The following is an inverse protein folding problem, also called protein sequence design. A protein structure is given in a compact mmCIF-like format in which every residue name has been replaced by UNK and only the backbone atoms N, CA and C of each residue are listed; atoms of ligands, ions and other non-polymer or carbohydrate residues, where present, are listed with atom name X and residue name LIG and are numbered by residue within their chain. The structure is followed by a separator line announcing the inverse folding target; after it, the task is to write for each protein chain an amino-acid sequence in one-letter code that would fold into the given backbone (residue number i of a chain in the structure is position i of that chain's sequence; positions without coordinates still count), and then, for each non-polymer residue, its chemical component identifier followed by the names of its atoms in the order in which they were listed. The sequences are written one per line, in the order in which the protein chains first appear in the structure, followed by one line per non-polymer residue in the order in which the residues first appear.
data_IF_396318857322
#
_entry.id   IF_396318857322
#
_cell.length_a   1.000
_cell.length_b   1.000
_cell.length_c   1.000
_cell.angle_alpha   90.00
_cell.angle_beta   90.00
_cell.angle_gamma   90.00
#
_symmetry.space_group_name_H-M   'P 1'
#
loop_
_entity.id
_entity.type
_entity.pdbx_description
1 polymer ?
#
# COMPACT_ATOMS: atom_id res chain seq x y z
N UNK A 1 -11.31 10.15 39.23
CA UNK A 1 -11.04 9.60 38.24
C UNK A 1 -11.48 9.27 36.90
N UNK A 2 -11.40 10.34 35.52
CA UNK A 2 -12.39 10.91 34.92
C UNK A 2 -11.62 10.56 33.27
N UNK A 3 -9.93 11.11 33.54
CA UNK A 3 -9.14 11.33 32.33
C UNK A 3 -8.15 10.70 31.91
N UNK A 4 -8.02 9.21 32.30
CA UNK A 4 -7.31 8.03 32.09
C UNK A 4 -8.19 7.36 31.00
N UNK A 5 -9.42 7.18 31.26
CA UNK A 5 -9.87 6.33 30.45
C UNK A 5 -10.46 7.22 29.57
N UNK A 6 -10.72 8.26 29.37
CA UNK A 6 -11.24 8.33 28.02
C UNK A 6 -9.91 9.12 27.22
N UNK A 7 -8.76 9.39 27.56
CA UNK A 7 -7.24 9.24 26.85
C UNK A 7 -7.76 8.55 26.10
N UNK A 8 -7.91 7.25 26.58
CA UNK A 8 -7.79 5.57 26.72
C UNK A 8 -8.30 5.36 25.32
N UNK A 9 -9.66 6.20 25.35
CA UNK A 9 -10.28 5.72 24.15
C UNK A 9 -10.27 6.75 23.12
N UNK A 10 -10.01 7.26 23.31
CA UNK A 10 -9.77 8.44 22.22
C UNK A 10 -8.10 8.05 21.42
N UNK A 11 -7.13 7.44 22.11
CA UNK A 11 -5.99 6.71 21.62
C UNK A 11 -6.33 5.74 20.95
N UNK A 12 -7.32 4.62 21.65
CA UNK A 12 -7.68 3.27 20.56
C UNK A 12 -8.89 3.91 19.44
N UNK A 13 -9.89 4.66 19.63
CA UNK A 13 -10.23 5.29 18.09
C UNK A 13 -9.30 5.77 17.02
N UNK A 14 -8.39 6.62 17.84
CA UNK A 14 -7.34 7.03 16.74
C UNK A 14 -6.81 5.80 15.85
N UNK A 15 -6.18 4.98 16.58
CA UNK A 15 -5.56 3.66 16.32
C UNK A 15 -6.14 3.25 15.59
N UNK A 16 -7.45 2.43 15.98
CA UNK A 16 -8.58 1.48 15.55
C UNK A 16 -9.10 2.17 13.87
N UNK A 17 -9.69 3.29 14.12
CA UNK A 17 -10.49 3.89 12.51
C UNK A 17 -9.41 5.11 11.83
N UNK A 18 -8.55 5.07 12.25
CA UNK A 18 -7.24 5.63 11.45
C UNK A 18 -6.56 5.31 10.51
N UNK A 19 -6.06 4.05 11.31
CA UNK A 19 -4.82 2.94 10.70
C UNK A 19 -5.70 1.99 9.35
N UNK A 20 -6.99 1.60 9.86
CA UNK A 20 -7.69 0.43 8.33
C UNK A 20 -7.33 1.91 7.30
N UNK A 21 -7.61 2.78 7.47
CA UNK A 21 -8.45 3.75 6.81
C UNK A 21 -7.25 4.22 5.92
N UNK A 22 -5.96 4.74 6.49
CA UNK A 22 -4.26 4.51 6.17
C UNK A 22 -3.82 3.76 5.25
N UNK A 23 -4.01 2.25 5.31
CA UNK A 23 -3.97 1.04 4.80
C UNK A 23 -4.44 1.35 3.60
N UNK A 24 -6.11 1.29 3.64
CA UNK A 24 -6.67 1.10 2.29
C UNK A 24 -5.76 2.25 1.04
N UNK A 25 -5.69 3.71 1.76
CA UNK A 25 -5.26 4.38 1.04
C UNK A 25 -3.59 4.28 0.67
N UNK A 26 -2.90 3.39 1.04
CA UNK A 26 -1.49 3.22 0.93
C UNK A 26 -1.73 1.69 -0.13
N UNK A 27 -3.11 0.63 0.19
CA UNK A 27 -3.01 -0.41 -0.92
C UNK A 27 -3.82 0.09 -2.38
N UNK A 28 -4.57 1.06 -2.48
CA UNK A 28 -4.85 2.17 -3.37
C UNK A 28 -4.08 2.81 -4.52
N UNK A 29 -3.22 3.49 -3.65
CA UNK A 29 -2.09 4.51 -3.99
C UNK A 29 -1.55 3.25 -4.54
N UNK A 30 -0.58 2.05 -4.35
CA UNK A 30 0.36 1.29 -5.08
C UNK A 30 -0.42 0.61 -6.03
N UNK A 31 -2.38 0.22 -6.16
CA UNK A 31 -2.38 -0.37 -7.57
C UNK A 31 -2.85 1.06 -8.41
N UNK A 32 -2.65 1.98 -8.14
CA UNK A 32 -2.89 3.53 -8.91
C UNK A 32 -1.45 3.67 -9.58
N UNK A 33 -0.79 3.32 -8.57
CA UNK A 33 1.11 3.62 -9.17
C UNK A 33 1.71 2.91 -9.84
N UNK A 34 1.74 1.63 -9.98
CA UNK A 34 1.57 0.14 -10.53
C UNK A 34 0.84 0.50 -12.31
N UNK A 35 -0.12 0.77 -11.88
CA UNK A 35 -0.93 1.15 -13.40
C UNK A 35 -0.26 2.27 -14.43
N UNK A 36 0.00 3.22 -13.24
CA UNK A 36 0.69 4.84 -13.66
C UNK A 36 2.20 4.39 -14.81
N UNK A 37 2.97 3.91 -13.76
CA UNK A 37 4.49 3.20 -14.26
C UNK A 37 3.93 2.63 -15.39
N UNK A 38 3.21 1.40 -15.66
CA UNK A 38 3.04 0.27 -16.48
C UNK A 38 2.86 1.75 -17.98
N UNK A 39 1.78 2.56 -17.99
CA UNK A 39 1.07 3.12 -19.06
C UNK A 39 2.13 4.51 -19.63
N UNK A 40 3.30 5.00 -18.33
CA UNK A 40 4.07 5.71 -18.49
C UNK A 40 5.64 5.16 -19.04
N UNK A 41 5.04 3.75 -19.70
CA UNK A 41 6.46 2.83 -20.55
C UNK A 41 7.39 2.63 -19.11
N UNK A 42 7.66 2.36 -17.96
CA UNK A 42 8.07 1.86 -16.90
C UNK A 42 7.90 0.74 -16.97
N UNK A 43 8.53 -0.11 -16.69
CA UNK A 43 8.52 -1.96 -16.08
C UNK A 43 7.87 -2.28 -15.07
N UNK A 44 6.60 -2.30 -15.02
CA UNK A 44 5.83 -2.37 -13.23
C UNK A 44 6.39 -3.71 -12.56
N UNK A 45 6.87 -4.33 -13.28
CA UNK A 45 7.91 -5.24 -12.09
C UNK A 45 8.83 -4.98 -11.55
N UNK A 46 9.31 -3.92 -11.57
CA UNK A 46 10.57 -3.16 -11.27
C UNK A 46 9.87 -2.54 -9.15
N UNK A 47 8.37 -2.44 -9.29
CA UNK A 47 7.68 -1.83 -8.26
C UNK A 47 7.66 -2.68 -6.94
N UNK A 48 8.15 -4.66 -7.39
CA UNK A 48 8.35 -5.57 -6.89
C UNK A 48 9.85 -5.45 -6.10
N UNK A 49 10.91 -4.89 -6.86
CA UNK A 49 11.72 -5.13 -7.08
C UNK A 49 12.18 -3.84 -5.93
N UNK A 50 11.48 -2.76 -6.26
CA UNK A 50 11.83 -1.35 -4.56
C UNK A 50 11.80 -2.24 -3.84
N UNK A 51 9.91 -2.58 -3.34
CA UNK A 51 9.47 -3.03 -2.20
C UNK A 51 10.56 -4.42 -1.53
N UNK A 52 10.67 -5.09 -2.04
CA UNK A 52 12.46 -6.11 -1.72
C UNK A 52 13.40 -5.39 -1.29
N UNK A 53 14.16 -4.24 -1.91
CA UNK A 53 15.11 -3.38 -1.15
C UNK A 53 14.93 -3.25 0.15
N UNK A 54 13.50 -2.24 0.03
CA UNK A 54 13.01 -2.01 1.60
C UNK A 54 12.69 -2.68 2.71
N UNK A 55 12.57 -3.84 2.16
CA UNK A 55 12.22 -5.22 2.75
C UNK A 55 13.79 -5.23 3.79
N UNK A 56 14.52 -5.08 2.90
CA UNK A 56 15.69 -5.56 3.84
C UNK A 56 16.43 -4.28 4.08
N UNK A 57 16.60 -3.32 3.76
CA UNK A 57 16.63 -2.48 4.39
C UNK A 57 16.16 -1.32 6.07
N UNK A 58 15.34 -1.93 6.03
CA UNK A 58 14.20 -2.01 7.53
C UNK A 58 14.95 -2.33 8.38
N UNK A 59 14.92 -1.77 9.61
CA UNK A 59 15.54 -2.72 10.88
C UNK A 59 13.87 -3.31 11.59
N UNK A 60 14.30 -4.14 12.68
CA UNK A 60 12.93 -4.79 13.43
C UNK A 60 11.53 -3.96 13.23
N UNK A 61 10.73 -3.77 12.35
CA UNK A 61 9.02 -3.76 11.69
C UNK A 61 8.33 -4.23 13.20
N UNK A 62 7.90 -3.42 13.58
CA UNK A 62 6.97 -3.96 14.39
C UNK A 62 5.12 -4.66 13.99
N UNK A 63 4.57 -5.09 14.85
CA UNK A 63 3.41 -5.72 14.27
C UNK A 63 2.36 -4.88 13.22
N UNK A 64 2.11 -5.60 11.82
CA UNK A 64 1.51 -4.42 11.00
C UNK A 64 -0.12 -3.42 11.42
N UNK A 65 -0.82 -4.66 12.54
CA UNK A 65 -1.93 -3.65 13.24
C UNK A 65 -1.25 -2.57 14.17
N UNK A 66 -0.36 -2.11 14.51
CA UNK A 66 0.69 -0.83 15.17
C UNK A 66 0.95 0.42 13.78
N UNK A 67 1.08 -0.29 12.86
CA UNK A 67 1.73 0.95 11.95
C UNK A 67 0.82 1.45 10.79
N UNK A 68 1.27 2.87 10.52
CA UNK A 68 0.21 3.37 9.38
C UNK A 68 0.77 3.50 7.95
N UNK A 69 1.88 2.49 7.80
CA UNK A 69 2.35 1.73 6.37
C UNK A 69 2.02 0.26 6.71
N UNK A 70 1.67 -0.51 5.74
CA UNK A 70 1.58 -1.99 5.43
C UNK A 70 3.32 -2.32 5.49
N UNK A 71 3.11 -3.67 5.83
CA UNK A 71 4.32 -4.58 5.87
C UNK A 71 4.95 -4.67 4.39
N UNK A 72 6.34 -4.73 3.84
CA UNK A 72 6.53 -4.85 2.72
C UNK A 72 6.33 -5.99 1.69
N UNK A 73 6.13 -7.36 2.54
CA UNK A 73 5.50 -8.22 2.46
C UNK A 73 4.09 -8.47 1.82
N UNK A 74 2.68 -7.41 2.42
CA UNK A 74 2.12 -7.02 1.97
C UNK A 74 1.67 -6.73 0.94
N UNK A 75 2.73 -5.41 0.98
CA UNK A 75 2.64 -4.41 -0.71
C UNK A 75 3.22 -5.45 -1.79
N UNK A 76 3.78 -6.13 -1.82
CA UNK A 76 4.48 -7.34 -2.13
C UNK A 76 3.49 -8.30 -3.21
N UNK A 77 3.05 -8.69 -1.96
CA UNK A 77 2.08 -9.64 -2.56
C UNK A 77 0.47 -9.03 -3.68
N UNK A 78 0.21 -7.67 -2.78
CA UNK A 78 -0.56 -7.06 -3.63
C UNK A 78 -0.08 -6.57 -5.00
N UNK A 79 0.91 -6.02 -4.66
CA UNK A 79 2.14 -6.24 -6.30
C UNK A 79 1.90 -6.83 -7.25
N UNK A 80 2.09 -8.08 -6.93
CA UNK A 80 2.30 -9.24 -7.60
C UNK A 80 0.78 -9.87 -8.31
N UNK A 81 -0.43 -9.45 -7.33
CA UNK A 81 -1.43 -9.95 -7.84
C UNK A 81 -2.12 -8.99 -8.99
N UNK A 82 -1.39 -7.84 -9.21
CA UNK A 82 -2.25 -6.46 -9.88
C UNK A 82 -1.20 -6.60 -11.11
N UNK A 83 0.28 -7.52 -11.36
CA UNK A 83 1.10 -7.47 -12.26
C UNK A 83 0.62 -7.99 -13.47
N UNK A 84 -0.54 -8.92 -13.95
CA UNK A 84 -0.96 -9.41 -15.34
C UNK A 84 -2.06 -8.16 -15.70
N UNK A 85 -2.74 -7.37 -14.69
CA UNK A 85 -3.23 -6.18 -15.09
C UNK A 85 -2.63 -4.99 -15.69
N UNK A 86 -1.34 -4.47 -14.78
CA UNK A 86 -0.42 -3.72 -14.85
C UNK A 86 0.58 -3.89 -16.58
N UNK A 87 0.77 -5.75 -16.50
CA UNK A 87 1.49 -5.58 -17.81
C UNK A 87 0.52 -5.52 -19.49
N UNK A 88 -0.92 -5.35 -18.62
CA UNK A 88 -1.39 -4.73 -19.93
C UNK A 88 -1.70 -3.42 -19.99
N UNK A 89 -1.37 -2.84 -19.67
CA UNK A 89 -1.25 -1.18 -19.65
C UNK A 89 -0.06 -1.21 -20.06
N UNK A 90 1.18 -1.86 -19.85
CA UNK A 90 2.39 -1.95 -20.42
C UNK A 90 2.30 -2.13 -21.87
N UNK A 91 1.97 -3.01 -22.11
CA UNK A 91 2.09 -3.32 -23.55
C UNK A 91 1.26 -2.67 -24.32
N UNK A 92 0.05 -2.43 -23.77
CA UNK A 92 -0.99 -1.24 -24.32
C UNK A 92 -1.16 0.32 -23.42
N UNK A 93 -0.38 0.94 -23.63
CA UNK A 93 -0.33 2.19 -22.79
C UNK A 93 -2.08 3.53 -23.15
N UNK A 94 -2.35 2.61 -24.48
CA UNK A 94 -3.64 3.68 -24.63
C UNK A 94 -4.87 3.30 -23.82
N UNK A 95 -4.64 2.27 -23.01
CA UNK A 95 -5.99 1.52 -22.67
C UNK A 95 -6.55 2.54 -20.96
N UNK A 96 -8.20 2.82 -20.75
CA UNK A 96 -7.99 3.88 -20.33
C UNK A 96 -7.58 3.33 -18.70
N UNK A 97 -7.91 4.23 -17.84
CA UNK A 97 -7.44 3.11 -16.58
C UNK A 97 -8.65 2.98 -15.84
N UNK A 98 -8.71 2.21 -15.32
CA UNK A 98 -9.82 1.61 -14.68
C UNK A 98 -10.56 2.90 -13.42
N UNK A 99 -11.49 2.99 -13.27
CA UNK A 99 -12.20 4.50 -12.60
C UNK A 99 -11.41 3.65 -10.78
N UNK A 100 -10.82 4.47 -10.42
CA UNK A 100 -10.71 4.79 -8.54
C UNK A 100 -12.27 4.68 -8.57
N UNK A 101 -12.74 3.58 -7.68
CA UNK A 101 -13.83 3.57 -7.30
C UNK A 101 -13.89 4.29 -5.56
#
# INVERSE_FOLDING_TARGET
AGNLATLAVLGLGQVGFLLPYSRAQESEADYIGVLLMAKAGYDPRESVGLWQRMSQGGGSRGPEYLSTHPNPETRIAQLQQWMPQAMQYYQNPTLPLPNAG
#
